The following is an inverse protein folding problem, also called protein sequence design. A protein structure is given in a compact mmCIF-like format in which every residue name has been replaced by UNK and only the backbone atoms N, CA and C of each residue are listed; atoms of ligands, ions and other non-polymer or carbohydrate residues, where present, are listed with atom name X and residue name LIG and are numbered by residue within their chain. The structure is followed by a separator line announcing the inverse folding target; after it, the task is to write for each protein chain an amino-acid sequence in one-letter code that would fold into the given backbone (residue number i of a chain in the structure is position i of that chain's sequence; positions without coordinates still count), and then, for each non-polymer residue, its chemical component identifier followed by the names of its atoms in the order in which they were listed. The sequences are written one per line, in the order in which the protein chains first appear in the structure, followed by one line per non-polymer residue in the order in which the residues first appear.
data_IF_706225296257
#
_entry.id   IF_706225296257
#
_cell.length_a   1.000
_cell.length_b   1.000
_cell.length_c   1.000
_cell.angle_alpha   90.00
_cell.angle_beta   90.00
_cell.angle_gamma   90.00
#
_symmetry.space_group_name_H-M   'P 1'
#
loop_
_entity.id
_entity.type
_entity.pdbx_description
1 polymer ?
#
# COMPACT_ATOMS: atom_id res chain seq x y z
N UNK A 1 -2.64 29.55 6.00
CA UNK A 1 -3.58 29.95 7.30
C UNK A 1 -3.12 28.84 8.10
N UNK A 2 -2.80 28.74 9.65
CA UNK A 2 -1.84 27.67 10.11
C UNK A 2 -2.91 27.61 11.55
N UNK A 3 -3.86 26.41 11.77
CA UNK A 3 -4.40 26.71 12.86
C UNK A 3 -3.31 25.56 13.80
N UNK A 4 -2.98 26.27 14.98
CA UNK A 4 -2.55 25.59 16.38
C UNK A 4 -3.43 25.13 17.40
N UNK A 5 -3.90 23.37 17.28
CA UNK A 5 -4.78 22.97 17.82
C UNK A 5 -4.01 22.33 19.45
N UNK A 6 -4.57 22.63 20.17
CA UNK A 6 -3.91 22.54 22.05
C UNK A 6 -4.01 21.06 22.29
N UNK A 7 -3.11 20.93 23.10
CA UNK A 7 -3.35 19.67 23.45
C UNK A 7 -4.58 19.50 24.24
N UNK A 8 -4.88 17.59 23.51
CA UNK A 8 -6.20 17.12 24.25
C UNK A 8 -7.11 16.37 22.97
N UNK A 9 -7.85 15.58 23.57
CA UNK A 9 -8.91 14.50 23.56
C UNK A 9 -10.30 15.27 22.62
N UNK A 10 -10.05 15.27 21.39
CA UNK A 10 -11.42 16.15 20.73
C UNK A 10 -12.27 14.93 20.00
N UNK A 11 -13.12 14.69 20.98
CA UNK A 11 -14.10 13.75 20.28
C UNK A 11 -15.27 14.07 19.60
N UNK A 12 -14.91 14.07 17.98
CA UNK A 12 -15.27 14.79 16.68
C UNK A 12 -15.15 13.57 15.53
N UNK A 13 -16.50 14.12 14.73
CA UNK A 13 -16.62 13.43 13.65
C UNK A 13 -16.75 14.87 12.25
N UNK A 14 -16.37 14.62 11.71
CA UNK A 14 -16.27 15.98 10.40
C UNK A 14 -15.88 15.08 8.93
N UNK A 15 -16.19 16.16 8.35
CA UNK A 15 -16.11 16.28 6.68
C UNK A 15 -15.43 17.42 6.41
N UNK A 16 -14.81 17.52 5.32
CA UNK A 16 -13.75 18.86 4.77
C UNK A 16 -13.91 18.90 3.49
N UNK A 17 -15.07 19.48 3.19
CA UNK A 17 -15.41 20.16 1.55
C UNK A 17 -14.39 20.60 1.30
N UNK A 18 -14.63 21.09 -0.23
CA UNK A 18 -14.20 22.37 -0.75
C UNK A 18 -13.91 23.56 0.02
N UNK A 19 -12.69 24.25 0.19
CA UNK A 19 -12.67 25.16 0.68
C UNK A 19 -12.58 25.95 0.14
N UNK A 20 -13.29 27.77 -0.45
CA UNK A 20 -13.52 28.62 -1.08
C UNK A 20 -12.57 29.61 -1.14
N UNK A 21 -11.29 29.74 -1.96
CA UNK A 21 -10.18 30.45 -1.97
C UNK A 21 -8.87 29.87 -1.40
N UNK A 22 -8.35 28.37 -1.18
CA UNK A 22 -7.40 27.21 -1.16
C UNK A 22 -7.31 27.08 -2.57
N UNK A 23 -5.90 27.77 -2.43
CA UNK A 23 -5.15 27.12 -3.97
C UNK A 23 -3.38 26.91 -3.30
N UNK A 24 -2.45 26.91 -3.99
CA UNK A 24 -0.84 26.99 -4.13
C UNK A 24 -0.39 28.23 -3.63
N UNK A 25 -1.23 28.92 -3.53
CA UNK A 25 -0.72 30.49 -2.26
C UNK A 25 -1.31 30.44 -1.05
N UNK A 26 -2.74 29.51 -1.12
CA UNK A 26 -3.17 30.11 0.05
C UNK A 26 -3.93 28.85 0.40
N UNK A 27 -2.94 27.81 1.53
CA UNK A 27 -3.16 26.92 1.83
C UNK A 27 -3.78 26.75 3.59
N UNK A 28 -4.03 25.51 3.94
CA UNK A 28 -4.58 25.04 5.19
C UNK A 28 -3.79 24.39 6.19
N UNK A 29 -2.97 24.49 6.75
CA UNK A 29 -2.79 24.10 7.86
C UNK A 29 -3.10 23.40 9.01
N UNK A 30 -3.74 22.25 9.81
CA UNK A 30 -3.86 22.11 10.90
C UNK A 30 -2.60 21.25 11.67
N UNK A 31 -2.30 21.57 12.58
CA UNK A 31 -0.50 21.81 13.43
C UNK A 31 -1.17 21.41 14.85
N UNK A 32 -0.42 20.34 15.25
CA UNK A 32 -0.47 20.26 17.04
C UNK A 32 0.42 21.00 17.56
N UNK A 33 -0.10 21.72 18.63
CA UNK A 33 0.54 23.17 19.06
C UNK A 33 2.11 22.25 19.56
N UNK A 34 2.25 21.47 20.25
CA UNK A 34 3.40 20.70 21.00
C UNK A 34 4.35 20.23 19.63
N UNK A 35 3.82 19.78 18.59
CA UNK A 35 4.50 18.62 17.52
C UNK A 35 4.93 17.22 18.01
N UNK A 36 4.08 17.14 19.05
CA UNK A 36 4.07 16.16 19.56
C UNK A 36 2.68 15.22 18.97
N UNK A 37 2.33 14.30 18.11
CA UNK A 37 1.27 13.67 17.43
C UNK A 37 0.59 12.89 18.25
N UNK A 38 0.99 12.66 19.47
CA UNK A 38 0.59 11.74 20.70
C UNK A 38 -0.41 12.79 21.56
N UNK A 39 0.09 14.11 21.45
CA UNK A 39 -0.37 14.96 22.14
C UNK A 39 -1.90 15.29 21.82
N UNK A 40 -2.29 15.04 20.61
CA UNK A 40 -3.45 15.78 19.92
C UNK A 40 -4.14 14.38 19.35
N UNK A 41 -5.52 14.57 19.88
CA UNK A 41 -6.54 13.38 19.57
C UNK A 41 -7.44 13.62 19.39
N UNK A 42 -7.63 13.33 17.40
CA UNK A 42 -8.96 13.30 16.92
C UNK A 42 -9.69 11.93 17.24
N UNK A 43 -11.16 11.78 17.90
CA UNK A 43 -11.13 10.47 18.01
C UNK A 43 -12.92 10.33 18.01
N UNK A 44 -13.25 9.08 16.99
CA UNK A 44 -14.30 8.96 16.76
C UNK A 44 -14.72 7.36 17.00
N UNK A 45 -15.64 7.38 17.94
CA UNK A 45 -15.98 5.79 18.10
C UNK A 45 -16.98 5.45 16.93
N UNK A 46 -16.42 5.50 15.38
CA UNK A 46 -17.57 5.14 14.26
C UNK A 46 -18.14 3.39 14.39
N UNK A 47 -19.40 3.14 14.45
CA UNK A 47 -19.87 2.19 14.97
C UNK A 47 -21.06 1.81 13.95
N UNK A 48 -21.30 2.53 12.21
CA UNK A 48 -21.87 2.10 11.46
C UNK A 48 -21.00 2.45 9.99
N UNK A 49 -21.55 1.59 8.79
CA UNK A 49 -20.66 1.51 7.45
C UNK A 49 -20.91 3.16 7.32
N UNK A 50 -22.13 3.92 7.08
CA UNK A 50 -22.45 4.74 6.87
C UNK A 50 -21.58 5.82 7.53
N UNK A 51 -21.07 5.92 8.65
CA UNK A 51 -20.48 6.77 9.39
C UNK A 51 -18.98 6.26 9.78
N UNK A 52 -18.35 5.01 9.43
CA UNK A 52 -17.02 4.64 9.68
C UNK A 52 -15.71 5.48 9.64
N UNK A 53 -15.69 6.51 9.40
CA UNK A 53 -14.41 7.87 9.80
C UNK A 53 -14.57 8.32 10.68
N UNK A 54 -13.18 9.05 10.84
CA UNK A 54 -13.17 9.81 11.98
C UNK A 54 -13.07 11.12 10.79
N UNK A 55 -12.13 11.59 10.02
CA UNK A 55 -12.52 12.57 8.80
C UNK A 55 -12.61 12.33 7.25
N UNK A 56 -13.46 13.06 6.79
CA UNK A 56 -13.71 12.57 5.48
C UNK A 56 -13.26 13.61 4.49
N UNK A 57 -12.93 13.62 3.70
CA UNK A 57 -12.29 14.47 2.47
C UNK A 57 -13.70 14.86 1.58
N UNK A 58 -14.09 15.62 1.07
CA UNK A 58 -15.04 16.12 0.22
C UNK A 58 -14.67 16.41 -0.79
N UNK A 59 -13.26 17.21 -1.37
CA UNK A 59 -13.08 18.03 -2.20
C UNK A 59 -12.46 18.78 -1.89
N UNK A 60 -11.23 18.64 -0.82
CA UNK A 60 -10.55 19.46 0.16
C UNK A 60 -9.46 19.25 -0.88
N UNK A 61 -9.36 20.77 -0.72
CA UNK A 61 -7.81 21.16 -1.80
C UNK A 61 -6.81 22.08 -0.65
N UNK A 62 -5.24 21.59 -0.93
CA UNK A 62 -4.62 22.67 -0.58
C UNK A 62 -4.14 21.78 1.14
N UNK A 63 -4.55 21.35 1.69
CA UNK A 63 -4.82 21.01 3.34
C UNK A 63 -3.66 20.27 3.79
N UNK A 64 -3.18 20.59 4.94
CA UNK A 64 -1.96 20.09 5.85
C UNK A 64 -2.61 19.06 6.62
N UNK A 65 -2.37 18.48 7.10
CA UNK A 65 -2.58 18.20 8.77
C UNK A 65 -1.50 17.55 9.23
N UNK A 66 -0.38 18.18 10.43
CA UNK A 66 0.60 17.53 11.03
C UNK A 66 0.83 17.51 12.11
N UNK A 67 1.80 16.24 12.83
CA UNK A 67 1.65 16.04 13.93
C UNK A 67 0.74 15.83 15.36
N UNK A 68 -0.30 15.12 14.66
CA UNK A 68 -1.71 15.30 15.12
C UNK A 68 -1.80 13.58 15.00
N UNK A 69 -2.90 13.34 16.12
CA UNK A 69 -3.69 11.57 15.80
C UNK A 69 -5.10 11.90 15.61
N UNK A 70 -5.35 10.89 14.65
CA UNK A 70 -6.43 10.36 14.26
C UNK A 70 -6.96 9.34 14.30
N UNK A 71 -7.94 8.65 15.25
CA UNK A 71 -8.39 7.64 16.37
C UNK A 71 -9.73 6.98 16.10
N UNK A 72 -9.45 5.48 15.30
CA UNK A 72 -11.32 5.25 15.19
C UNK A 72 -10.81 4.44 16.15
N UNK A 73 -12.13 4.94 17.53
CA UNK A 73 -11.87 4.14 19.38
C UNK A 73 -12.62 2.66 19.19
N UNK A 74 -13.98 2.62 18.07
CA UNK A 74 -14.55 1.41 18.51
C UNK A 74 -13.96 0.37 17.87
N UNK A 75 -14.04 -0.78 18.78
CA UNK A 75 -13.64 -2.47 19.02
C UNK A 75 -14.94 -3.01 18.09
N UNK A 76 -15.80 -3.20 17.51
CA UNK A 76 -16.37 -4.06 16.90
C UNK A 76 -17.31 -3.77 15.25
N UNK A 77 -15.89 -3.71 14.64
CA UNK A 77 -16.49 -3.95 13.02
C UNK A 77 -15.38 -4.47 12.08
N UNK A 78 -15.64 -5.82 12.51
CA UNK A 78 -14.89 -6.79 11.73
C UNK A 78 -15.27 -6.66 9.99
N UNK A 79 -16.59 -6.69 10.36
CA UNK A 79 -17.48 -6.56 9.06
C UNK A 79 -17.21 -5.53 7.86
N UNK A 80 -16.68 -4.52 8.42
CA UNK A 80 -16.70 -3.32 7.51
C UNK A 80 -15.52 -2.45 7.69
N UNK A 81 -14.48 -3.23 8.19
CA UNK A 81 -12.84 -2.50 8.48
C UNK A 81 -13.13 -1.39 9.43
N UNK A 82 -12.11 -0.52 9.37
CA UNK A 82 -11.31 0.41 9.98
C UNK A 82 -10.52 1.66 9.33
N UNK A 83 -11.85 2.62 8.88
CA UNK A 83 -12.06 3.74 8.64
C UNK A 83 -11.83 4.81 9.54
N UNK A 84 -10.15 5.75 9.43
CA UNK A 84 -9.72 6.79 9.99
C UNK A 84 -9.91 7.95 9.04
N UNK A 85 -9.32 7.96 8.23
CA UNK A 85 -9.34 9.07 6.78
C UNK A 85 -9.77 8.44 5.71
N UNK A 86 -11.21 9.06 5.50
CA UNK A 86 -11.98 8.57 4.58
C UNK A 86 -11.86 9.28 2.72
N UNK A 87 -11.52 9.19 1.80
CA UNK A 87 -11.23 10.37 0.71
C UNK A 87 -13.04 9.59 -0.11
N UNK A 88 -13.43 10.41 -0.45
CA UNK A 88 -15.32 10.25 -0.84
C UNK A 88 -15.74 10.60 -1.52
N UNK A 89 -15.65 10.31 -2.98
CA UNK A 89 -15.44 10.63 -4.38
C UNK A 89 -17.05 10.17 -4.66
N UNK A 90 -18.02 9.63 -3.69
CA UNK A 90 -19.41 9.44 -4.39
C UNK A 90 -20.03 10.85 -3.68
N UNK A 91 -19.38 11.79 -2.44
CA UNK A 91 -20.39 13.13 -2.15
C UNK A 91 -19.90 14.21 -2.93
N UNK A 92 -18.56 14.75 -3.09
CA UNK A 92 -18.01 15.75 -3.56
C UNK A 92 -18.40 15.63 -5.35
N UNK A 93 -18.35 17.13 -5.56
CA UNK A 93 -18.40 17.11 -7.19
C UNK A 93 -16.76 16.88 -7.62
N UNK A 94 -15.84 17.21 -7.38
CA UNK A 94 -14.47 17.53 -7.20
C UNK A 94 -13.59 16.71 -6.50
N UNK A 95 -13.13 16.26 -7.07
CA UNK A 95 -11.80 15.28 -5.45
C UNK A 95 -10.73 16.01 -5.35
N UNK A 96 -10.41 15.68 -4.01
CA UNK A 96 -9.07 16.41 -3.34
C UNK A 96 -8.25 16.39 -3.77
N UNK A 97 -7.02 17.34 -4.13
CA UNK A 97 -6.06 17.34 -4.49
C UNK A 97 -4.64 18.19 -3.33
N UNK A 98 -3.53 17.76 -3.98
CA UNK A 98 -2.62 18.32 -3.22
C UNK A 98 -2.88 18.75 -1.44
N UNK A 99 -3.58 17.71 -1.38
CA UNK A 99 -2.77 17.02 0.52
C UNK A 99 -1.93 16.63 0.96
N UNK A 100 -1.69 17.12 1.83
CA UNK A 100 -0.21 16.57 2.49
C UNK A 100 -0.66 16.02 4.25
N UNK A 101 -0.11 14.74 4.93
CA UNK A 101 -0.60 14.12 5.82
C UNK A 101 1.08 13.98 6.53
N UNK A 102 1.99 14.53 7.37
CA UNK A 102 2.81 14.83 7.77
C UNK A 102 3.16 14.35 9.36
N UNK A 103 3.73 13.33 9.52
CA UNK A 103 3.78 13.11 11.10
C UNK A 103 2.63 12.59 11.81
N UNK A 104 1.83 12.25 10.78
CA UNK A 104 0.00 11.98 11.54
C UNK A 104 0.21 10.52 12.05
N UNK A 105 -0.49 10.17 12.99
CA UNK A 105 -0.69 8.79 13.55
C UNK A 105 -2.24 8.54 12.67
N UNK A 106 -2.64 7.62 12.39
CA UNK A 106 -3.53 6.87 12.17
C UNK A 106 -3.63 5.28 12.71
N UNK A 107 -4.99 5.79 13.88
CA UNK A 107 -5.17 4.08 14.75
C UNK A 107 -6.39 3.82 14.81
N UNK A 108 -6.61 2.44 15.12
CA UNK A 108 -7.87 2.09 15.14
C UNK A 108 -7.22 0.52 15.71
N UNK A 109 -8.61 -0.11 16.43
CA UNK A 109 -8.43 -1.48 16.90
C UNK A 109 -7.73 -2.37 16.23
N UNK A 110 -6.71 -3.62 15.94
CA UNK A 110 -6.83 -4.49 15.08
C UNK A 110 -7.76 -5.55 15.05
N UNK A 111 -7.84 -5.22 13.90
CA UNK A 111 -9.32 -6.25 12.74
C UNK A 111 -8.43 -7.43 12.05
N UNK A 112 -9.33 -8.66 11.77
CA UNK A 112 -8.21 -9.26 11.05
C UNK A 112 -9.16 -9.86 10.21
N UNK A 113 -10.50 -9.81 10.15
CA UNK A 113 -11.52 -10.46 9.36
C UNK A 113 -12.42 -9.27 8.59
N UNK A 114 -12.57 -8.89 7.68
CA UNK A 114 -13.51 -8.11 6.91
C UNK A 114 -14.51 -8.47 5.53
N UNK A 115 -15.51 -8.04 5.78
CA UNK A 115 -16.64 -8.53 4.71
C UNK A 115 -16.63 -7.38 3.55
N UNK A 116 -15.80 -6.41 4.52
CA UNK A 116 -16.19 -4.90 2.97
C UNK A 116 -14.25 -5.09 3.59
N UNK A 117 -13.58 -4.46 2.32
CA UNK A 117 -12.36 -4.22 2.39
C UNK A 117 -12.01 -2.67 1.95
N UNK A 118 -11.80 -2.09 3.91
CA UNK A 118 -11.48 -0.86 3.92
C UNK A 118 -10.41 -1.18 5.36
N UNK A 119 -9.43 0.08 4.97
CA UNK A 119 -8.07 0.41 5.51
C UNK A 119 -8.22 1.90 6.13
N UNK A 120 -7.53 1.92 7.20
CA UNK A 120 -7.18 3.20 7.98
C UNK A 120 -7.28 4.49 7.48
N UNK A 121 -6.43 4.62 5.86
CA UNK A 121 -6.73 5.27 4.88
C UNK A 121 -7.69 4.50 3.60
N UNK A 122 -8.90 5.41 3.70
CA UNK A 122 -9.52 4.70 2.43
C UNK A 122 -10.00 5.53 1.21
N UNK A 123 -10.22 5.21 0.49
CA UNK A 123 -10.39 5.86 -1.20
C UNK A 123 -11.80 4.94 -1.35
N UNK A 124 -12.74 5.67 -1.81
CA UNK A 124 -13.59 5.15 -2.34
C UNK A 124 -14.31 6.20 -3.19
N UNK A 125 -14.19 6.04 -4.72
CA UNK A 125 -14.64 6.43 -5.59
C UNK A 125 -15.70 5.59 -6.33
N UNK A 126 -16.95 7.00 -7.22
CA UNK A 126 -17.63 6.93 -8.33
C UNK A 126 -16.75 7.63 -9.56
N UNK A 127 -15.50 7.75 -10.01
CA UNK A 127 -15.32 8.27 -11.31
C UNK A 127 -14.52 9.34 -10.86
N UNK A 128 -14.02 9.68 -9.47
CA UNK A 128 -13.14 10.84 -8.88
C UNK A 128 -11.67 10.46 -8.45
N UNK A 129 -10.89 11.19 -8.87
CA UNK A 129 -9.16 10.68 -9.10
C UNK A 129 -9.19 12.16 -7.88
N UNK A 130 -8.15 11.33 -6.64
CA UNK A 130 -7.59 12.00 -5.87
C UNK A 130 -6.28 12.47 -6.07
N UNK A 131 -5.81 13.54 -6.31
CA UNK A 131 -4.55 14.49 -6.98
C UNK A 131 -3.55 14.39 -6.49
N UNK A 132 -2.16 14.29 -6.31
CA UNK A 132 -0.69 14.49 -5.54
C UNK A 132 -1.25 14.75 -3.77
N UNK A 133 -1.76 13.55 -3.30
CA UNK A 133 -2.18 12.97 -1.82
C UNK A 133 -0.58 12.83 -1.40
N UNK A 134 -0.30 13.61 -0.22
CA UNK A 134 1.15 12.63 0.00
C UNK A 134 0.63 12.25 1.70
N UNK A 135 1.55 11.30 2.17
CA UNK A 135 1.99 11.06 3.68
C UNK A 135 3.01 10.75 3.44
N UNK A 136 4.03 11.19 4.68
CA UNK A 136 5.07 11.68 4.84
C UNK A 136 5.47 11.35 6.38
N UNK A 137 6.34 10.79 7.18
CA UNK A 137 6.68 10.52 7.94
C UNK A 137 5.35 10.14 9.26
N UNK A 138 4.59 9.33 8.30
CA UNK A 138 3.12 9.23 9.29
C UNK A 138 3.23 7.58 9.91
N UNK A 139 2.52 7.24 10.47
CA UNK A 139 2.12 5.92 11.38
C UNK A 139 0.82 5.49 11.41
N UNK A 140 0.46 4.03 11.13
CA UNK A 140 -0.72 3.46 11.06
C UNK A 140 -0.17 2.48 11.25
N UNK A 141 -1.49 2.09 12.69
CA UNK A 141 -1.94 0.96 13.71
C UNK A 141 -3.10 0.89 14.36
N UNK A 142 -2.64 -0.46 13.49
CA UNK A 142 -4.39 -1.69 14.24
C UNK A 142 -4.70 -1.60 12.14
N UNK A 143 -6.40 -1.25 12.59
CA UNK A 143 -7.10 -2.02 11.93
C UNK A 143 -7.09 -3.02 10.79
N UNK A 144 -7.79 -3.64 9.56
CA UNK A 144 -7.04 -4.61 9.01
C UNK A 144 -6.17 -4.38 7.67
N UNK A 145 -6.26 -3.20 6.91
CA UNK A 145 -5.35 -2.86 6.18
C UNK A 145 -5.17 -0.98 6.56
N UNK A 146 -3.88 -0.72 6.08
CA UNK A 146 -3.33 0.59 6.05
C UNK A 146 -4.48 1.35 5.33
N UNK A 147 -3.60 1.34 4.35
CA UNK A 147 -4.70 2.13 2.78
C UNK A 147 -5.40 0.87 1.93
N UNK A 148 -6.63 1.60 1.66
CA UNK A 148 -7.50 0.88 0.13
C UNK A 148 -7.47 1.85 -0.73
N UNK A 149 -7.28 1.92 -1.42
CA UNK A 149 -7.29 2.82 -2.71
C UNK A 149 -7.83 2.01 -3.84
N UNK A 150 -8.92 2.53 -4.01
CA UNK A 150 -9.91 2.29 -5.30
C UNK A 150 -9.94 2.74 -6.44
N UNK A 151 -9.56 3.26 -7.48
CA UNK A 151 -9.42 4.72 -8.21
C UNK A 151 -10.25 3.63 -9.57
N UNK A 152 -10.66 4.48 -10.24
CA UNK A 152 -11.63 4.26 -11.41
C UNK A 152 -10.86 4.04 -12.84
N UNK A 153 -11.13 3.17 -14.05
CA UNK A 153 -10.53 3.53 -15.06
C UNK A 153 -10.35 5.08 -15.67
N UNK A 154 -9.28 5.52 -16.54
CA UNK A 154 -8.99 6.64 -16.57
C UNK A 154 -8.76 7.34 -16.46
N UNK A 155 -8.26 6.87 -15.19
CA UNK A 155 -7.94 8.30 -14.26
C UNK A 155 -6.72 7.71 -13.44
N UNK A 156 -5.53 9.18 -13.10
CA UNK A 156 -4.28 8.83 -12.93
C UNK A 156 -4.53 9.24 -11.11
N UNK A 157 -4.93 8.61 -10.37
CA UNK A 157 -4.31 9.12 -8.89
C UNK A 157 -3.03 9.23 -8.73
N UNK A 158 -2.49 10.11 -8.22
CA UNK A 158 -1.41 10.68 -7.55
C UNK A 158 -1.08 10.38 -6.12
N UNK A 159 -0.68 9.05 -5.23
CA UNK A 159 0.14 9.30 -4.59
C UNK A 159 0.94 8.80 -3.81
N UNK A 160 1.77 9.69 -2.77
CA UNK A 160 2.89 9.91 -2.55
C UNK A 160 3.09 8.91 -1.09
N UNK A 161 3.59 7.85 -0.78
CA UNK A 161 3.69 7.46 0.66
C UNK A 161 5.25 6.96 0.81
N UNK A 162 5.99 7.83 1.81
CA UNK A 162 7.01 7.97 2.06
C UNK A 162 7.46 8.34 3.69
N UNK A 163 8.60 7.49 3.70
CA UNK A 163 8.88 7.63 5.43
C UNK A 163 8.04 6.66 6.45
N UNK A 164 7.21 6.30 6.15
CA UNK A 164 5.85 5.65 7.16
C UNK A 164 6.44 4.80 7.44
N UNK A 165 5.62 4.48 8.24
CA UNK A 165 5.69 3.25 8.98
C UNK A 165 4.24 2.30 9.57
N UNK A 166 3.81 1.27 9.19
CA UNK A 166 2.35 0.33 9.13
C UNK A 166 2.73 -1.11 10.34
N UNK A 167 1.62 -0.91 11.05
CA UNK A 167 1.50 -2.19 11.65
C UNK A 167 -0.05 -2.90 11.68
N UNK A 168 -0.41 -3.84 10.89
CA UNK A 168 -1.51 -4.15 10.50
C UNK A 168 -1.60 -5.74 10.37
N UNK A 169 -3.27 -5.96 10.83
CA UNK A 169 -3.38 -7.19 10.43
C UNK A 169 -3.47 -8.21 9.63
N UNK A 170 -3.24 -7.34 8.43
CA UNK A 170 -3.98 -8.35 6.97
C UNK A 170 -2.88 -7.57 5.77
N UNK A 171 -3.17 -5.92 5.54
CA UNK A 171 -2.66 -5.97 4.58
C UNK A 171 -1.61 -4.47 5.12
N UNK A 172 -0.48 -3.93 4.68
CA UNK A 172 -0.37 -2.54 4.71
C UNK A 172 -0.85 -1.95 3.64
N UNK A 173 -0.69 -1.60 2.17
CA UNK A 173 -1.07 -1.21 0.99
C UNK A 173 -1.60 -1.76 0.04
N UNK A 174 -2.88 -1.72 0.23
CA UNK A 174 -3.78 -2.04 -1.23
C UNK A 174 -4.06 -1.34 -2.22
N UNK A 175 -4.18 -1.45 -3.85
CA UNK A 175 -4.47 -0.49 -4.65
C UNK A 175 -5.10 -2.14 -5.35
N UNK A 176 -6.45 -1.14 -5.79
CA UNK A 176 -6.97 -1.62 -6.54
C UNK A 176 -7.69 -0.51 -8.37
N UNK A 177 -6.84 -0.37 -8.95
CA UNK A 177 -6.78 0.59 -9.88
C UNK A 177 -6.85 0.66 -11.18
N UNK A 178 -7.26 0.90 -11.99
CA UNK A 178 -7.21 0.33 -13.55
C UNK A 178 -6.81 1.57 -14.40
N UNK A 179 -5.66 2.85 -13.53
CA UNK A 179 -4.76 3.74 -14.34
C UNK A 179 -3.81 4.66 -13.08
N UNK A 180 -3.28 4.42 -12.43
CA UNK A 180 -2.65 4.78 -11.23
C UNK A 180 -1.58 5.02 -11.39
N UNK A 181 -0.54 6.58 -10.81
CA UNK A 181 0.68 6.89 -10.32
C UNK A 181 0.38 6.69 -8.86
N UNK A 182 1.57 6.10 -8.62
CA UNK A 182 1.90 5.63 -6.92
C UNK A 182 3.53 5.53 -6.84
N UNK A 183 3.95 6.19 -5.90
CA UNK A 183 4.90 5.72 -4.86
C UNK A 183 5.26 5.85 -3.87
N UNK A 184 5.62 4.42 -3.36
CA UNK A 184 5.93 3.68 -1.81
C UNK A 184 7.45 3.91 -1.70
N UNK A 185 8.22 5.00 -0.99
CA UNK A 185 8.93 5.24 -0.95
C UNK A 185 9.73 5.26 0.63
N UNK A 186 10.76 4.30 0.64
CA UNK A 186 11.52 4.28 2.42
C UNK A 186 10.46 4.22 3.22
N UNK A 187 9.06 2.96 3.17
CA UNK A 187 8.47 2.70 4.22
C UNK A 187 9.15 1.34 4.92
N UNK A 188 8.53 1.39 6.64
CA UNK A 188 8.41 0.04 6.77
C UNK A 188 7.27 -0.39 7.19
N UNK A 189 6.57 -1.39 5.72
CA UNK A 189 5.71 -2.22 5.91
C UNK A 189 6.35 -3.43 7.30
N UNK A 190 5.11 -3.46 8.35
CA UNK A 190 5.17 -4.75 9.11
C UNK A 190 3.97 -5.07 9.35
N UNK A 191 3.93 -6.31 8.94
CA UNK A 191 2.46 -7.01 9.03
C UNK A 191 2.48 -8.04 10.39
N UNK A 192 1.30 -7.98 11.23
CA UNK A 192 1.43 -8.70 12.74
C UNK A 192 0.53 -9.71 12.37
N UNK A 193 -0.25 -9.80 12.04
CA UNK A 193 -1.00 -10.93 11.25
C UNK A 193 -1.22 -11.83 11.33
N UNK A 194 -2.32 -13.14 11.77
CA UNK A 194 -2.83 -14.54 12.16
C UNK A 194 -2.86 -14.83 11.19
N UNK A 195 -3.35 -14.29 9.94
CA UNK A 195 -4.17 -15.21 8.86
C UNK A 195 -3.27 -15.76 7.65
N UNK A 196 -4.04 -17.15 7.24
CA UNK A 196 -3.25 -17.54 6.27
C UNK A 196 -2.85 -16.54 4.53
N UNK A 197 -3.41 -15.65 4.92
CA UNK A 197 -3.44 -14.43 3.44
C UNK A 197 -3.09 -13.81 3.83
N UNK A 198 -2.01 -13.02 3.56
CA UNK A 198 -1.70 -11.43 4.07
C UNK A 198 -0.50 -10.89 3.05
N UNK A 199 -0.91 -9.52 2.95
CA UNK A 199 0.40 -9.05 2.34
C UNK A 199 1.16 -7.91 2.83
N UNK A 200 2.15 -7.27 2.41
CA UNK A 200 2.97 -6.35 2.73
C UNK A 200 1.92 -5.10 2.02
N UNK A 201 2.32 -5.41 0.31
CA UNK A 201 2.01 -4.12 -1.04
C UNK A 201 1.21 -5.18 -1.24
N UNK A 202 -0.04 -4.92 -2.03
CA UNK A 202 -0.62 -5.50 -2.67
C UNK A 202 -1.52 -4.54 -3.77
N UNK A 203 -1.48 -4.73 -5.44
CA UNK A 203 -1.48 -4.14 -6.61
C UNK A 203 -2.36 -5.02 -7.34
N UNK A 204 -3.22 -4.02 -8.10
CA UNK A 204 -4.04 -4.94 -8.81
C UNK A 204 -4.89 -3.86 -9.86
N UNK A 205 -5.16 -4.67 -11.25
CA UNK A 205 -5.18 -3.85 -12.33
C UNK A 205 -4.80 -2.78 -13.04
N UNK A 206 -3.45 -2.25 -12.31
CA UNK A 206 -2.87 -0.86 -12.51
C UNK A 206 -2.22 -0.92 -14.27
N UNK A 207 -2.88 0.21 -14.98
CA UNK A 207 -2.42 0.15 -16.30
C UNK A 207 -1.48 1.62 -16.51
N UNK A 208 -0.74 2.55 -15.02
CA UNK A 208 0.05 3.90 -14.40
C UNK A 208 1.51 2.93 -14.27
N UNK A 209 2.35 3.55 -14.53
CA UNK A 209 3.54 3.20 -14.33
C UNK A 209 3.71 3.71 -12.72
N UNK A 210 4.11 2.80 -11.58
CA UNK A 210 4.29 3.13 -10.55
C UNK A 210 6.14 2.98 -9.34
N UNK A 211 6.40 3.44 -8.96
CA UNK A 211 7.79 2.78 -7.60
C UNK A 211 7.04 2.50 -6.33
N UNK A 212 8.10 1.56 -5.94
CA UNK A 212 8.33 1.17 -4.80
C UNK A 212 9.61 0.78 -4.28
N UNK A 213 10.21 1.70 -3.71
CA UNK A 213 11.40 1.92 -3.73
C UNK A 213 12.05 2.29 -2.40
N UNK A 214 13.69 1.83 -1.92
CA UNK A 214 13.92 1.59 -0.60
C UNK A 214 12.94 1.46 0.59
N UNK A 215 12.31 0.10 0.23
CA UNK A 215 11.22 0.11 1.10
C UNK A 215 11.66 -1.24 2.23
N UNK A 216 11.48 -1.45 3.58
CA UNK A 216 11.61 -2.69 4.37
C UNK A 216 10.07 -3.10 4.44
N UNK A 217 9.96 -4.42 4.23
CA UNK A 217 8.95 -5.55 4.08
C UNK A 217 9.33 -6.43 5.12
N UNK A 218 8.26 -6.65 6.00
CA UNK A 218 8.10 -7.78 7.10
C UNK A 218 7.09 -8.44 7.54
N UNK A 219 6.77 -9.43 6.65
CA UNK A 219 5.41 -10.48 6.86
C UNK A 219 5.29 -11.87 6.91
N UNK A 220 4.67 -12.63 7.08
CA UNK A 220 4.79 -14.11 7.77
C UNK A 220 4.07 -14.69 7.01
N UNK A 221 2.88 -14.36 6.06
CA UNK A 221 2.12 -15.52 5.68
C UNK A 221 1.97 -15.24 4.03
N UNK A 222 1.95 -14.91 3.49
CA UNK A 222 1.49 -14.61 1.80
C UNK A 222 2.67 -13.74 1.23
N UNK A 223 2.55 -12.82 0.73
CA UNK A 223 2.84 -11.95 0.14
C UNK A 223 3.66 -10.60 0.36
N UNK A 224 5.03 -10.45 0.69
CA UNK A 224 5.84 -9.22 0.41
C UNK A 224 5.15 -8.02 -0.63
N UNK A 225 5.12 -8.23 -1.64
CA UNK A 225 4.60 -7.55 -2.70
C UNK A 225 3.80 -8.45 -3.76
N UNK A 226 2.75 -8.01 -3.18
CA UNK A 226 1.15 -8.76 -4.70
C UNK A 226 1.79 -8.00 -5.96
N UNK A 227 1.97 -8.29 -7.45
CA UNK A 227 1.12 -7.69 -8.57
C UNK A 227 0.05 -8.31 -9.50
N UNK A 228 -1.11 -8.28 -9.15
CA UNK A 228 -2.18 -9.20 -9.82
C UNK A 228 -3.07 -8.09 -10.84
N UNK A 229 -2.86 -8.87 -12.29
CA UNK A 229 -2.92 -8.32 -13.73
C UNK A 229 -2.27 -6.59 -13.61
N UNK A 230 -1.43 -6.44 -13.66
CA UNK A 230 -1.02 -5.18 -13.72
C UNK A 230 0.32 -4.80 -15.36
N UNK A 231 -1.05 -4.13 -16.29
CA UNK A 231 -0.97 -4.34 -17.74
C UNK A 231 -0.41 -2.84 -18.26
N UNK A 232 0.61 -2.83 -17.67
CA UNK A 232 1.46 -1.44 -18.01
C UNK A 232 1.71 -1.11 -19.13
N UNK A 233 1.78 0.28 -19.21
CA UNK A 233 2.57 0.39 -21.27
C UNK A 233 4.36 0.39 -21.10
N UNK A 234 4.50 0.45 -22.48
CA UNK A 234 6.49 0.42 -22.37
C UNK A 234 6.80 1.71 -22.17
N UNK A 235 5.77 3.07 -22.31
CA UNK A 235 6.27 4.62 -21.66
C UNK A 235 6.76 4.65 -20.27
N UNK A 236 5.78 3.72 -19.59
CA UNK A 236 5.54 4.02 -18.10
C UNK A 236 5.99 2.63 -17.27
N UNK A 237 6.95 2.11 -17.08
CA UNK A 237 7.46 0.62 -16.36
C UNK A 237 6.38 1.28 -14.86
N UNK A 238 6.66 -0.23 -14.42
CA UNK A 238 6.37 -0.37 -12.84
C UNK A 238 8.02 -0.87 -12.20
N UNK A 239 8.70 0.28 -11.11
CA UNK A 239 9.80 -0.11 -10.93
C UNK A 239 9.73 -0.65 -9.25
N UNK A 240 10.09 -1.62 -8.71
CA UNK A 240 10.36 -2.17 -7.77
C UNK A 240 11.70 -2.30 -7.05
N UNK A 241 12.46 -1.42 -6.64
CA UNK A 241 14.06 -1.43 -6.52
C UNK A 241 14.20 -1.02 -5.01
N UNK A 242 15.64 -1.49 -4.59
CA UNK A 242 16.25 -1.38 -3.61
C UNK A 242 15.64 -1.87 -2.28
N UNK A 243 13.91 -2.73 -2.75
CA UNK A 243 13.59 -3.43 -1.10
C UNK A 243 14.22 -4.21 -0.74
N UNK A 244 14.37 -3.90 1.02
CA UNK A 244 14.88 -5.51 1.54
C UNK A 244 13.19 -5.90 2.04
N UNK A 245 13.18 -7.54 1.48
CA UNK A 245 11.78 -7.96 1.54
C UNK A 245 12.36 -9.54 2.55
N UNK A 246 11.38 -9.76 4.15
CA UNK A 246 11.82 -10.40 4.56
C UNK A 246 10.43 -11.37 4.95
N UNK A 247 10.29 -12.44 4.59
CA UNK A 247 8.96 -13.40 4.79
C UNK A 247 9.60 -14.57 5.88
N UNK A 248 8.35 -14.65 6.87
CA UNK A 248 9.07 -16.17 7.79
C UNK A 248 8.10 -17.13 7.48
N UNK A 249 7.25 -16.82 6.10
CA UNK A 249 6.46 -17.90 5.28
C UNK A 249 7.06 -19.08 5.38
N UNK A 250 6.00 -20.63 5.71
CA UNK A 250 6.46 -21.60 5.47
C UNK A 250 5.50 -22.14 3.94
N UNK A 251 4.32 -21.04 3.87
CA UNK A 251 3.26 -21.69 2.39
C UNK A 251 3.99 -21.80 1.29
N UNK A 252 3.74 -22.80 0.41
CA UNK A 252 4.33 -23.10 -0.54
C UNK A 252 4.24 -22.24 -1.27
N UNK A 253 2.74 -21.39 -1.79
CA UNK A 253 2.65 -20.84 -2.29
C UNK A 253 2.40 -19.23 -1.49
N UNK A 254 3.51 -18.70 -1.00
CA UNK A 254 3.81 -17.50 -0.30
C UNK A 254 5.06 -17.10 -1.41
N UNK A 255 4.91 -15.87 -1.62
CA UNK A 255 6.23 -14.74 -2.20
C UNK A 255 6.77 -13.72 -1.94
N UNK A 256 7.46 -13.01 -2.06
CA UNK A 256 8.54 -11.97 -1.67
C UNK A 256 8.05 -10.76 -2.71
N UNK A 257 8.17 -11.17 -3.71
CA UNK A 257 7.40 -10.12 -5.03
C UNK A 257 6.49 -11.30 -5.80
N UNK A 258 5.46 -11.72 -5.87
CA UNK A 258 4.11 -12.18 -6.21
C UNK A 258 3.92 -11.35 -7.86
N UNK A 259 3.84 -12.37 -9.14
CA UNK A 259 3.22 -11.67 -10.16
C UNK A 259 2.12 -12.96 -10.69
N UNK A 260 0.75 -12.18 -11.13
CA UNK A 260 0.04 -13.17 -11.71
C UNK A 260 -0.89 -12.41 -12.76
N UNK A 261 -1.54 -13.18 -13.84
CA UNK A 261 -2.73 -12.72 -14.73
C UNK A 261 -1.41 -11.81 -15.42
N UNK A 262 -2.09 -10.82 -16.33
CA UNK A 262 -1.45 -10.17 -17.57
C UNK A 262 -0.49 -9.18 -16.61
N UNK A 263 0.34 -9.21 -16.40
CA UNK A 263 1.56 -8.11 -15.51
C UNK A 263 2.90 -7.95 -16.72
N UNK A 264 3.07 -6.71 -17.15
CA UNK A 264 3.86 -6.34 -17.85
C UNK A 264 4.47 -5.01 -18.24
N UNK A 265 5.64 -4.88 -18.30
CA UNK A 265 6.70 -3.58 -18.14
C UNK A 265 6.88 -3.46 -17.01
N UNK A 266 7.14 -4.36 -15.93
CA UNK A 266 7.64 -4.23 -14.50
C UNK A 266 8.95 -4.84 -14.35
N UNK A 267 9.87 -3.72 -14.03
CA UNK A 267 11.30 -3.65 -13.35
C UNK A 267 11.33 -4.26 -12.14
N UNK A 268 12.26 -5.06 -12.03
CA UNK A 268 12.47 -5.86 -10.63
C UNK A 268 14.15 -5.76 -10.14
N UNK A 269 14.28 -4.54 -9.42
CA UNK A 269 15.94 -3.94 -9.63
C UNK A 269 16.80 -4.15 -7.82
N UNK A 270 17.67 -4.56 -7.57
CA UNK A 270 18.86 -4.47 -6.68
C UNK A 270 17.56 -4.77 -5.23
N UNK A 271 16.80 -5.72 -5.54
CA UNK A 271 15.90 -6.14 -4.37
C UNK A 271 16.67 -7.23 -3.45
N UNK A 272 16.74 -6.91 -2.23
CA UNK A 272 17.39 -7.81 -1.17
C UNK A 272 16.12 -8.85 -0.95
N UNK A 273 15.45 -9.72 -0.93
CA UNK A 273 14.92 -11.04 -0.22
C UNK A 273 15.08 -12.43 0.01
N UNK A 274 14.66 -12.06 1.08
CA UNK A 274 15.10 -13.83 2.38
C UNK A 274 13.12 -14.11 2.80
N UNK A 275 13.53 -15.80 2.48
CA UNK A 275 12.30 -16.40 2.59
C UNK A 275 12.52 -17.67 3.41
N UNK A 276 11.31 -18.19 4.02
CA UNK A 276 11.85 -19.66 4.61
C UNK A 276 11.09 -20.54 3.27
N UNK A 277 9.81 -20.51 2.93
CA UNK A 277 8.86 -21.04 2.23
C UNK A 277 9.07 -20.54 0.73
N UNK A 278 8.00 -20.96 -0.07
CA UNK A 278 7.16 -20.21 -1.60
C UNK A 278 8.68 -19.81 -2.46
N UNK A 279 8.15 -18.74 -2.93
CA UNK A 279 9.35 -18.62 -4.17
C UNK A 279 9.70 -16.90 -3.98
N UNK A 280 11.49 -16.44 -3.64
CA UNK A 280 11.27 -14.90 -3.41
C UNK A 280 10.71 -13.90 -4.91
N UNK A 281 10.82 -14.51 -6.27
CA UNK A 281 10.31 -14.05 -6.66
C UNK A 281 9.53 -14.98 -7.42
N UNK A 282 8.30 -14.92 -7.61
CA UNK A 282 7.14 -15.68 -8.07
C UNK A 282 6.33 -15.01 -9.53
N UNK A 283 6.34 -15.71 -10.56
CA UNK A 283 4.84 -15.54 -11.51
C UNK A 283 4.47 -17.07 -11.76
N UNK A 284 2.88 -16.53 -11.60
CA UNK A 284 2.19 -17.97 -12.16
C UNK A 284 1.05 -17.30 -13.04
N UNK A 285 1.11 -18.25 -13.84
CA UNK A 285 -0.08 -18.02 -14.84
C UNK A 285 -0.37 -16.54 -15.70
N UNK A 286 0.78 -15.74 -15.89
CA UNK A 286 0.97 -15.02 -17.19
C UNK A 286 0.32 -15.62 -18.51
N UNK A 287 -0.95 -15.01 -18.73
CA UNK A 287 -1.44 -15.33 -20.50
C UNK A 287 -1.09 -13.75 -21.07
N UNK A 288 0.66 -13.82 -21.45
CA UNK A 288 1.17 -12.58 -22.40
C UNK A 288 1.88 -12.01 -21.65
N UNK A 289 3.08 -12.54 -20.71
CA UNK A 289 3.79 -11.72 -19.93
C UNK A 289 4.79 -11.40 -20.79
N UNK A 290 4.95 -10.58 -21.35
CA UNK A 290 6.11 -9.99 -21.95
C UNK A 290 7.05 -9.04 -21.34
N UNK A 291 8.43 -8.63 -21.31
CA UNK A 291 8.92 -7.16 -20.83
C UNK A 291 9.29 -7.40 -19.03
N UNK A 292 9.29 -8.07 -18.39
CA UNK A 292 10.04 -8.15 -17.04
C UNK A 292 11.26 -8.07 -17.30
N UNK A 293 11.73 -7.24 -16.65
CA UNK A 293 13.58 -6.94 -16.29
C UNK A 293 13.64 -6.81 -14.80
N UNK A 294 14.19 -8.46 -14.14
CA UNK A 294 14.48 -8.87 -12.76
C UNK A 294 16.29 -9.19 -12.98
N UNK A 295 16.70 -8.04 -12.40
CA UNK A 295 18.15 -7.79 -12.38
C UNK A 295 18.87 -7.17 -11.08
N UNK A 296 19.93 -7.68 -10.93
CA UNK A 296 20.84 -7.57 -9.70
C UNK A 296 19.93 -8.09 -8.46
N UNK A 297 19.05 -8.65 -7.90
CA UNK A 297 18.45 -8.94 -6.80
C UNK A 297 18.83 -9.95 -6.61
N UNK A 298 18.69 -10.05 -4.62
CA UNK A 298 19.65 -11.13 -4.24
C UNK A 298 18.64 -11.93 -3.66
N UNK A 299 18.18 -13.00 -4.02
CA UNK A 299 16.91 -13.63 -3.49
C UNK A 299 17.86 -15.30 -2.42
N UNK A 300 17.41 -15.20 -1.53
CA UNK A 300 17.28 -16.52 -0.50
C UNK A 300 16.26 -17.09 -0.23
N UNK A 301 16.18 -18.22 -0.45
CA UNK A 301 15.26 -19.14 0.56
C UNK A 301 15.82 -20.29 1.03
N UNK A 302 15.14 -20.73 2.10
CA UNK A 302 16.06 -21.65 2.73
C UNK A 302 15.07 -23.45 3.04
N UNK A 303 13.50 -23.30 2.59
CA UNK A 303 13.40 -24.77 2.67
C UNK A 303 13.41 -25.59 0.62
N UNK A 304 13.76 -26.80 1.12
CA UNK A 304 14.31 -27.56 -0.17
C UNK A 304 13.04 -27.30 -1.43
N UNK A 305 11.93 -27.48 -1.24
CA UNK A 305 11.12 -26.90 -2.14
C UNK A 305 10.84 -25.40 -2.44
N UNK A 306 11.54 -24.68 -1.78
CA UNK A 306 11.35 -23.05 -1.97
C UNK A 306 11.94 -23.00 -3.46
N UNK A 307 12.14 -21.77 -4.13
CA UNK A 307 12.91 -21.63 -5.36
C UNK A 307 13.37 -20.27 -5.14
N UNK A 308 13.92 -19.82 -5.26
CA UNK A 308 14.85 -18.10 -5.21
C UNK A 308 14.09 -17.72 -6.29
N UNK A 309 14.09 -18.02 -7.46
CA UNK A 309 13.15 -17.63 -8.84
C UNK A 309 11.86 -18.93 -9.34
N UNK A 310 10.73 -18.61 -9.16
CA UNK A 310 9.88 -19.70 -9.92
C UNK A 310 9.26 -19.26 -10.74
N UNK A 311 9.27 -19.31 -12.11
CA UNK A 311 8.58 -19.04 -13.22
C UNK A 311 7.41 -19.81 -13.50
N UNK A 312 6.34 -19.61 -13.41
CA UNK A 312 5.60 -20.62 -14.33
C UNK A 312 4.69 -20.23 -15.78
N UNK A 313 4.21 -18.93 -15.82
CA UNK A 313 3.94 -18.50 -17.03
C UNK A 313 4.17 -19.29 -18.15
N UNK A 314 4.00 -19.04 -19.43
CA UNK A 314 4.30 -19.40 -20.70
C UNK A 314 5.18 -18.12 -21.62
N UNK A 315 5.09 -17.30 -20.68
CA UNK A 315 5.16 -15.84 -21.83
C UNK A 315 6.79 -15.40 -21.56
N UNK A 316 7.92 -15.30 -22.24
CA UNK A 316 9.33 -14.71 -21.45
C UNK A 316 9.50 -13.57 -21.09
N UNK A 317 9.89 -13.81 -19.89
CA UNK A 317 10.74 -12.61 -19.66
C UNK A 317 11.65 -11.78 -20.57
N UNK A 318 11.51 -10.89 -20.14
CA UNK A 318 12.85 -9.14 -21.24
C UNK A 318 14.27 -9.63 -20.88
N UNK A 319 14.57 -9.25 -19.53
CA UNK A 319 15.85 -9.21 -18.87
C UNK A 319 16.14 -10.04 -17.49
N UNK A 320 16.69 -11.23 -17.62
CA UNK A 320 17.31 -11.58 -16.30
C UNK A 320 18.81 -11.76 -16.40
N UNK A 321 19.35 -10.62 -15.56
CA UNK A 321 20.93 -11.16 -15.41
C UNK A 321 21.47 -10.32 -13.63
N UNK A 322 22.49 -11.08 -13.58
CA UNK A 322 23.05 -10.48 -12.21
C UNK A 322 22.71 -11.10 -11.09
N UNK A 323 21.67 -11.63 -10.90
CA UNK A 323 20.78 -11.75 -9.84
C UNK A 323 21.51 -12.71 -9.25
N UNK A 324 21.90 -12.97 -7.98
CA UNK A 324 22.81 -13.75 -7.09
C UNK A 324 21.32 -14.67 -6.12
N UNK A 325 20.91 -16.06 -6.36
CA UNK A 325 20.41 -16.37 -6.24
C UNK A 325 20.52 -18.32 -5.28
N UNK A 326 20.16 -17.94 -4.22
CA UNK A 326 20.51 -19.49 -2.72
C UNK A 326 19.30 -19.90 -2.19
N UNK A 327 19.35 -21.12 -2.80
CA UNK A 327 18.45 -22.12 -1.49
C UNK A 327 19.54 -22.74 -0.62
N UNK A 328 19.47 -22.40 0.92
CA UNK A 328 19.84 -22.79 1.71
C UNK A 328 19.31 -24.38 2.18
N UNK A 329 18.16 -24.57 1.20
CA UNK A 329 17.21 -25.80 1.86
C UNK A 329 18.08 -26.86 1.23
N UNK A 330 19.13 -26.68 0.00
CA UNK A 330 19.62 -27.81 -1.02
C UNK A 330 19.08 -28.07 -2.22
N UNK A 331 17.68 -27.23 -2.45
CA UNK A 331 16.67 -27.33 -3.10
C UNK A 331 17.16 -26.65 -4.51
N UNK A 332 16.44 -26.91 -5.92
CA UNK A 332 16.73 -25.99 -7.24
C UNK A 332 16.91 -24.13 -6.87
N UNK A 333 17.67 -23.37 -7.46
CA UNK A 333 17.48 -22.30 -7.18
C UNK A 333 16.65 -21.45 -8.60
N UNK A 334 16.41 -22.13 -9.39
CA UNK A 334 14.70 -21.67 -10.27
C UNK A 334 13.89 -22.72 -10.84
N UNK A 335 12.61 -22.31 -10.79
CA UNK A 335 12.01 -23.24 -12.20
C UNK A 335 11.53 -22.56 -13.01
N UNK A 336 11.27 -23.33 -14.44
CA UNK A 336 11.08 -22.33 -15.35
C UNK A 336 10.00 -23.66 -16.22
N UNK A 337 8.76 -22.69 -16.62
CA UNK A 337 7.65 -23.16 -17.49
C UNK A 337 7.55 -22.36 -18.68
N UNK A 338 8.49 -23.24 -19.95
CA UNK A 338 8.15 -22.85 -21.18
C UNK A 338 9.63 -23.44 -21.80
N UNK A 339 9.52 -23.27 -23.30
CA UNK A 339 11.05 -23.39 -23.65
C UNK A 339 11.98 -22.22 -23.06
N UNK A 340 13.14 -22.08 -23.01
CA UNK A 340 14.48 -21.24 -22.54
C UNK A 340 14.76 -20.95 -23.65
#
# INVERSE_FOLDING_TARGET
VVFEVENGIYVEQFALPAIPGNSATNTITFRGQSLDSSAVIIRWPAGAPANNYVVQMEGADHVTFEHLTMHRSNGNNGTWGAQVLHFNGFSSSDPSQNCTFSHVRFMANPIQNVNYWRGLVTETTSGLSEQHITFSFCRFQGGHEAFRWNSSTGQDDFLTITDCYTTQSYGAFAVLAMDDHFTLARNTFENLGSTSYTFAVSLSYNTGGFLIEDNIVRTVNMYGIRLYINDLPSSAHGVIRNNMIALTATNTAAAGIFMSGRTHYVDILNNSISMVGGAAIDEVGTLGGNDIVCINNICRVSDAAAHPIYKNGTATWGTISHNALFNAGGGDLAYWNGAA
#
